data_IF_226692157972
#
_entry.id   IF_226692157972
#
_cell.length_a   1.000
_cell.length_b   1.000
_cell.length_c   1.000
_cell.angle_alpha   90.00
_cell.angle_beta   90.00
_cell.angle_gamma   90.00
#
_symmetry.space_group_name_H-M   'P 1'
#
loop_
_entity.id
_entity.type
_entity.pdbx_description
1 polymer ?
#
# COMPACT_ATOMS: atom_id res chain seq x y z
N UNK A 1 6.90 -38.39 11.32
CA UNK A 1 6.49 -36.59 11.20
C UNK A 1 7.12 -36.30 12.01
N UNK A 2 8.05 -35.50 11.73
CA UNK A 2 8.51 -34.43 12.88
C UNK A 2 7.46 -33.73 13.61
N UNK A 3 7.07 -33.44 14.75
CA UNK A 3 5.78 -32.15 14.96
C UNK A 3 7.01 -30.68 14.41
N UNK A 4 6.30 -30.21 14.01
CA UNK A 4 6.76 -28.73 13.37
C UNK A 4 6.60 -28.06 14.26
N UNK A 5 7.53 -27.26 14.78
CA UNK A 5 7.98 -26.30 16.42
C UNK A 5 7.26 -25.44 16.02
N UNK A 6 6.19 -24.60 16.49
CA UNK A 6 5.35 -23.85 16.70
C UNK A 6 5.60 -22.50 17.58
N UNK A 7 6.77 -21.85 17.14
CA UNK A 7 6.68 -20.67 17.52
C UNK A 7 6.10 -19.21 18.25
N UNK A 8 5.86 -19.05 19.85
CA UNK A 8 4.89 -18.27 20.12
C UNK A 8 6.22 -17.12 20.28
N UNK A 9 5.10 -16.65 19.10
CA UNK A 9 5.31 -15.18 18.75
C UNK A 9 5.05 -13.95 18.71
N UNK A 10 5.29 -13.03 19.54
CA UNK A 10 5.35 -11.52 19.81
C UNK A 10 5.57 -10.70 18.61
N UNK A 11 4.45 -9.93 18.04
CA UNK A 11 4.55 -8.73 17.27
C UNK A 11 4.46 -7.48 18.03
N UNK A 12 5.69 -6.85 17.80
CA UNK A 12 5.84 -5.74 18.86
C UNK A 12 5.71 -4.79 18.18
N UNK A 13 4.82 -3.93 17.91
CA UNK A 13 4.06 -2.65 17.18
C UNK A 13 3.07 -2.92 16.57
N UNK A 14 1.66 -2.42 17.13
CA UNK A 14 0.43 -2.68 16.61
C UNK A 14 -0.10 -1.99 15.58
N UNK A 15 0.86 -1.13 15.26
CA UNK A 15 0.62 -0.12 13.85
C UNK A 15 0.21 -0.60 12.12
N UNK A 16 0.20 -0.34 11.21
CA UNK A 16 0.22 -1.08 9.77
C UNK A 16 1.26 -2.44 9.66
N UNK A 17 2.27 -2.05 9.57
CA UNK A 17 3.72 -3.13 9.39
C UNK A 17 3.43 -4.19 10.43
N UNK A 18 3.09 -3.95 11.61
CA UNK A 18 2.74 -4.99 12.06
C UNK A 18 1.15 -5.88 12.41
N UNK A 19 0.51 -5.26 11.96
CA UNK A 19 -0.79 -5.67 11.33
C UNK A 19 -0.50 -6.38 9.89
N UNK A 20 -0.11 -6.17 9.34
CA UNK A 20 0.16 -6.32 7.68
C UNK A 20 0.99 -8.02 7.84
N UNK A 21 2.19 -7.59 8.84
CA UNK A 21 2.96 -8.93 9.07
C UNK A 21 2.37 -10.28 9.78
N UNK A 22 1.45 -9.41 10.53
CA UNK A 22 0.46 -10.62 11.29
C UNK A 22 -0.03 -11.68 9.87
N UNK A 23 -0.68 -10.74 8.86
CA UNK A 23 -1.50 -11.90 7.74
C UNK A 23 -0.78 -12.46 6.95
N UNK A 24 1.03 -12.28 7.12
CA UNK A 24 1.60 -12.91 6.46
C UNK A 24 2.60 -14.44 6.73
N UNK A 25 2.16 -14.16 8.33
CA UNK A 25 2.56 -15.81 9.20
C UNK A 25 2.11 -16.79 8.90
N UNK A 26 2.75 -17.64 8.17
CA UNK A 26 2.04 -19.15 8.45
C UNK A 26 2.23 -19.88 9.42
N UNK A 27 1.77 -21.50 9.79
CA UNK A 27 1.35 -21.95 10.16
C UNK A 27 2.70 -22.46 11.41
N UNK A 28 3.59 -21.73 10.96
CA UNK A 28 4.64 -21.91 12.09
C UNK A 28 4.24 -20.92 13.42
N UNK A 29 4.14 -20.25 13.01
CA UNK A 29 4.31 -19.02 14.13
C UNK A 29 2.70 -18.82 14.61
N UNK A 30 2.66 -19.18 16.15
CA UNK A 30 1.76 -18.55 16.78
C UNK A 30 1.77 -17.25 17.32
N UNK A 31 1.06 -16.38 16.86
CA UNK A 31 0.88 -15.19 17.26
C UNK A 31 0.22 -14.65 19.11
N UNK A 32 1.16 -14.51 19.71
CA UNK A 32 0.26 -14.60 21.29
C UNK A 32 0.22 -13.07 20.92
N UNK A 33 0.34 -12.05 20.94
CA UNK A 33 -0.15 -10.75 21.39
C UNK A 33 0.70 -9.63 20.22
N UNK A 34 -0.02 -8.91 20.00
CA UNK A 34 0.76 -7.59 19.75
C UNK A 34 1.30 -6.06 20.86
N UNK A 35 2.30 -6.31 21.06
CA UNK A 35 2.75 -5.46 21.84
C UNK A 35 2.86 -4.12 21.61
N UNK A 36 2.91 -3.21 22.22
CA UNK A 36 2.64 -1.41 21.89
C UNK A 36 3.14 -0.67 22.95
N UNK A 37 3.71 0.39 22.94
CA UNK A 37 3.93 1.39 23.87
C UNK A 37 2.89 2.41 24.16
N UNK A 38 1.78 2.48 23.30
CA UNK A 38 1.11 3.46 23.36
C UNK A 38 -0.53 2.25 24.21
N UNK A 39 -0.19 3.14 25.93
CA UNK A 39 -1.31 2.16 26.78
C UNK A 39 -2.48 2.68 26.19
N UNK A 40 -3.45 3.34 25.95
CA UNK A 40 -4.71 3.71 24.75
C UNK A 40 -4.92 2.74 24.28
N UNK A 41 -4.18 1.51 23.16
CA UNK A 41 -4.54 0.24 22.91
C UNK A 41 -4.41 -1.01 23.74
N UNK A 42 -3.72 -1.19 24.68
CA UNK A 42 -3.75 -1.56 25.70
C UNK A 42 -5.45 -2.26 26.22
N UNK A 43 -5.47 -4.01 25.88
CA UNK A 43 -6.62 -4.24 26.03
C UNK A 43 -8.22 -4.39 25.34
N UNK A 44 -7.18 -3.69 23.98
CA UNK A 44 -8.03 -3.77 22.81
C UNK A 44 -7.20 -4.93 21.66
N UNK A 45 -8.11 -5.85 20.74
CA UNK A 45 -7.61 -6.42 19.93
C UNK A 45 -7.75 -5.85 18.35
N UNK A 46 -6.51 -6.61 17.90
CA UNK A 46 -7.00 -6.62 16.46
C UNK A 46 -6.95 -8.11 15.71
N UNK A 47 -8.37 -8.39 15.02
CA UNK A 47 -8.89 -9.32 15.03
C UNK A 47 -9.34 -9.94 16.13
N UNK A 48 -8.59 -11.37 16.24
CA UNK A 48 -8.48 -12.16 17.96
C UNK A 48 -7.36 -11.84 18.70
N UNK A 49 -6.48 -11.26 17.82
CA UNK A 49 -5.09 -11.46 18.60
C UNK A 49 -5.16 -9.52 19.93
N UNK A 50 -5.13 -10.17 21.05
CA UNK A 50 -4.99 -8.64 21.80
C UNK A 50 -3.80 -7.76 21.98
N UNK A 51 -3.77 -6.78 22.32
CA UNK A 51 -2.47 -5.74 22.33
C UNK A 51 -2.56 -5.41 23.67
N UNK A 52 -1.23 -5.55 24.19
CA UNK A 52 -0.53 -5.83 25.62
C UNK A 52 0.29 -4.38 25.86
N UNK A 53 1.08 -4.25 27.17
CA UNK A 53 2.49 -3.64 27.15
C UNK A 53 3.39 -4.70 27.04
N UNK A 54 4.77 -4.06 26.59
CA UNK A 54 5.44 -4.53 26.05
C UNK A 54 5.95 -5.77 27.87
N UNK A 55 5.53 -5.32 28.34
CA UNK A 55 6.32 -6.06 29.97
C UNK A 55 5.56 -7.47 30.08
N UNK A 56 3.85 -7.30 29.81
CA UNK A 56 3.18 -8.49 29.56
C UNK A 56 3.63 -9.38 28.57
N UNK A 57 4.02 -8.61 27.12
CA UNK A 57 4.25 -9.07 26.37
C UNK A 57 5.22 -10.42 26.73
N UNK A 58 6.65 -9.48 27.21
CA UNK A 58 7.51 -10.83 28.17
C UNK A 58 7.72 -11.60 28.71
N UNK A 59 6.79 -11.77 29.47
CA UNK A 59 6.38 -12.38 30.83
C UNK A 59 5.59 -13.31 30.07
N UNK A 60 5.02 -13.29 28.59
CA UNK A 60 3.93 -14.94 28.20
C UNK A 60 5.69 -15.53 27.52
N UNK A 61 6.66 -14.90 27.68
CA UNK A 61 8.24 -16.32 27.05
C UNK A 61 8.03 -16.66 25.87
N UNK A 62 8.01 -15.55 24.91
CA UNK A 62 8.27 -15.71 23.78
C UNK A 62 9.23 -16.39 23.07
N UNK A 63 8.91 -17.45 21.93
CA UNK A 63 10.29 -17.89 21.37
C UNK A 63 10.80 -16.91 19.91
N UNK A 64 10.29 -15.94 19.67
CA UNK A 64 10.33 -14.62 18.69
C UNK A 64 9.71 -13.54 18.87
N UNK A 65 10.63 -12.59 18.80
CA UNK A 65 10.06 -11.11 18.32
C UNK A 65 9.45 -10.67 17.45
N UNK A 66 9.01 -10.14 16.83
CA UNK A 66 8.46 -9.73 15.27
C UNK A 66 8.77 -8.06 15.38
N UNK A 67 9.42 -6.77 14.91
CA UNK A 67 9.36 -5.73 15.09
C UNK A 67 8.60 -5.25 14.22
N UNK A 68 7.59 -4.80 14.45
CA UNK A 68 6.14 -4.65 13.38
C UNK A 68 5.99 -2.87 13.08
N UNK A 69 7.82 -2.16 12.53
CA UNK A 69 8.08 -0.95 12.67
C UNK A 69 9.45 -1.22 11.44
N UNK A 70 8.99 -0.30 10.27
CA UNK A 70 10.48 -0.23 9.49
C UNK A 70 11.40 0.73 9.48
N UNK A 71 11.23 1.55 10.33
CA UNK A 71 12.35 2.72 11.02
C UNK A 71 13.51 2.44 11.95
N UNK A 72 14.89 2.13 11.53
CA UNK A 72 15.80 1.52 12.63
C UNK A 72 16.16 2.08 13.98
N UNK A 73 15.79 3.25 13.79
CA UNK A 73 15.55 3.73 15.30
C UNK A 73 14.92 3.19 15.84
N UNK A 74 13.67 2.89 15.37
CA UNK A 74 12.44 2.89 16.62
C UNK A 74 12.81 1.39 16.74
N UNK A 75 13.62 0.78 15.95
CA UNK A 75 13.65 -0.76 15.94
C UNK A 75 14.30 -1.22 17.01
N UNK A 76 15.93 -0.37 16.99
CA UNK A 76 16.66 -0.14 17.70
C UNK A 76 16.45 0.00 19.14
N UNK A 77 15.78 0.91 19.44
CA UNK A 77 15.09 1.29 20.78
C UNK A 77 14.18 0.28 21.26
N UNK A 78 13.29 -0.54 20.62
CA UNK A 78 11.90 -1.90 20.93
C UNK A 78 13.03 -3.14 21.27
N UNK A 79 14.52 -3.12 20.52
CA UNK A 79 15.17 -4.74 20.84
C UNK A 79 15.56 -4.63 22.39
N UNK A 80 15.90 -3.27 22.40
CA UNK A 80 16.98 -2.59 23.48
C UNK A 80 15.85 -3.09 24.86
N UNK A 81 15.01 -1.76 24.58
CA UNK A 81 13.54 -2.34 25.54
C UNK A 81 12.91 -3.75 26.14
N UNK A 82 12.91 -4.67 24.85
CA UNK A 82 12.52 -5.85 25.21
C UNK A 82 13.80 -6.83 25.74
N UNK A 83 15.23 -6.57 25.86
CA UNK A 83 16.19 -6.88 26.00
C UNK A 83 15.84 -6.83 28.15
N UNK A 84 16.13 -5.53 28.23
CA UNK A 84 15.92 -4.92 29.59
C UNK A 84 14.74 -5.63 30.04
N UNK A 85 13.59 -6.07 29.19
CA UNK A 85 12.37 -6.88 29.85
C UNK A 85 12.97 -8.03 30.22
N UNK A 86 14.31 -8.50 30.03
CA UNK A 86 14.70 -9.69 29.90
C UNK A 86 14.71 -11.31 28.91
N UNK A 87 14.00 -9.92 28.08
CA UNK A 87 13.98 -11.15 26.60
C UNK A 87 15.47 -11.02 26.15
N UNK A 88 16.32 -12.32 25.77
CA UNK A 88 17.33 -12.68 24.86
C UNK A 88 17.15 -13.52 23.98
N UNK A 89 16.07 -13.95 23.53
CA UNK A 89 15.67 -14.69 22.28
C UNK A 89 16.06 -13.87 20.55
N UNK A 90 15.59 -14.52 19.88
CA UNK A 90 15.22 -13.92 18.45
C UNK A 90 14.68 -12.79 18.18
N UNK A 91 15.13 -11.72 17.33
CA UNK A 91 14.32 -10.79 17.02
C UNK A 91 14.32 -11.12 15.04
N UNK A 92 12.99 -10.47 14.99
CA UNK A 92 13.13 -11.12 13.23
C UNK A 92 12.38 -9.00 13.01
N UNK A 93 12.94 -8.82 12.20
CA UNK A 93 12.63 -7.60 10.94
C UNK A 93 11.76 -7.86 10.34
N UNK A 94 10.57 -6.96 9.15
CA UNK A 94 9.68 -7.04 8.28
C UNK A 94 10.65 -6.78 7.27
N UNK A 95 11.74 -5.58 7.41
CA UNK A 95 12.77 -5.17 6.47
C UNK A 95 12.85 -6.29 4.88
N UNK A 96 13.43 -7.71 5.48
CA UNK A 96 13.08 -8.93 4.45
C UNK A 96 12.34 -8.51 3.30
N UNK A 97 10.40 -8.12 3.79
CA UNK A 97 9.85 -8.31 2.75
C UNK A 97 9.80 -7.02 2.33
N UNK A 98 10.60 -6.06 2.58
CA UNK A 98 10.72 -4.81 1.32
C UNK A 98 11.76 -5.39 0.33
N UNK A 99 12.41 -6.38 0.00
CA UNK A 99 13.28 -6.96 -0.94
C UNK A 99 12.24 -8.12 -1.82
N UNK A 100 11.08 -8.08 -1.25
CA UNK A 100 10.35 -9.13 -1.97
C UNK A 100 8.88 -8.29 -1.81
N UNK A 101 8.36 -7.61 -2.47
CA UNK A 101 7.32 -6.60 -2.69
C UNK A 101 6.49 -6.89 -2.95
N UNK A 102 4.95 -7.47 -2.70
CA UNK A 102 3.64 -8.19 -3.25
C UNK A 102 3.18 -7.49 -4.08
N UNK A 103 3.07 -6.10 -4.08
CA UNK A 103 2.60 -5.02 -4.75
C UNK A 103 3.64 -5.33 -6.32
N UNK A 104 4.51 -4.98 -6.22
CA UNK A 104 5.72 -4.87 -7.36
C UNK A 104 5.41 -6.81 -7.95
N UNK A 105 5.51 -7.65 -7.41
CA UNK A 105 4.96 -8.97 -7.92
C UNK A 105 3.65 -9.07 -8.68
N UNK A 106 2.54 -8.76 -7.54
CA UNK A 106 0.95 -8.72 -8.40
C UNK A 106 0.99 -8.36 -9.51
N UNK A 107 1.88 -6.96 -9.47
CA UNK A 107 2.25 -6.08 -10.83
C UNK A 107 2.27 -6.75 -11.88
N UNK A 108 3.62 -7.67 -11.90
CA UNK A 108 4.44 -8.24 -12.64
C UNK A 108 3.64 -9.33 -13.67
N UNK A 109 3.00 -9.78 -12.56
CA UNK A 109 2.04 -11.04 -13.20
C UNK A 109 0.96 -10.47 -13.64
N UNK A 110 0.26 -9.14 -13.43
CA UNK A 110 -0.93 -8.63 -13.88
C UNK A 110 -0.07 -8.46 -15.74
N UNK A 111 0.85 -7.53 -15.63
CA UNK A 111 1.60 -7.26 -16.81
C UNK A 111 1.63 -8.79 -17.75
N UNK A 112 2.24 -9.39 -17.77
CA UNK A 112 2.51 -11.12 -18.14
C UNK A 112 0.84 -11.57 -18.03
N UNK A 113 0.13 -11.47 -17.72
CA UNK A 113 -1.52 -11.77 -17.86
C UNK A 113 -1.95 -10.54 -18.87
N UNK A 114 -1.49 -9.54 -18.97
CA UNK A 114 -2.71 -8.89 -19.81
C UNK A 114 -1.85 -8.67 -21.29
N UNK A 115 -0.34 -8.96 -21.42
CA UNK A 115 0.14 -9.41 -22.70
C UNK A 115 -0.18 -10.66 -23.04
N UNK A 116 -0.27 -12.08 -22.15
CA UNK A 116 -0.47 -13.09 -22.75
C UNK A 116 -2.04 -13.09 -23.61
N UNK A 117 -3.21 -12.51 -22.62
CA UNK A 117 -4.41 -12.18 -23.43
C UNK A 117 -4.53 -11.23 -24.41
N UNK A 118 -3.47 -10.25 -24.95
CA UNK A 118 -3.52 -9.06 -25.75
C UNK A 118 -4.35 -7.82 -24.92
N UNK A 119 -4.51 -7.85 -24.26
CA UNK A 119 -5.54 -6.38 -23.52
C UNK A 119 -5.27 -5.52 -23.81
N UNK A 120 -5.70 -4.91 -24.78
CA UNK A 120 -5.80 -3.12 -25.25
C UNK A 120 -5.54 -2.12 -24.64
N UNK A 121 -4.88 -1.03 -24.62
CA UNK A 121 -4.88 0.11 -23.77
C UNK A 121 -3.10 0.24 -23.33
N UNK A 122 -3.48 1.70 -23.37
CA UNK A 122 -1.82 2.25 -22.26
C UNK A 122 -2.14 1.89 -21.32
N UNK A 123 -1.00 2.23 -20.14
CA UNK A 123 -1.22 2.59 -18.84
C UNK A 123 -0.70 3.27 -18.15
N UNK A 124 -1.24 3.42 -17.17
CA UNK A 124 -1.30 4.75 -16.08
C UNK A 124 -1.13 4.57 -14.43
N UNK A 125 -0.64 5.81 -13.89
CA UNK A 125 -0.38 5.58 -12.71
C UNK A 125 -1.02 7.22 -11.92
N UNK A 126 -1.66 6.87 -11.02
CA UNK A 126 -2.42 8.40 -10.36
C UNK A 126 -1.44 8.56 -8.61
N UNK A 127 -0.74 9.54 -8.92
CA UNK A 127 0.46 9.19 -7.58
C UNK A 127 1.43 8.65 -8.03
N UNK A 128 2.43 9.56 -8.22
CA UNK A 128 3.84 8.87 -9.09
C UNK A 128 4.88 9.25 -7.95
N UNK A 129 4.77 10.06 -7.10
CA UNK A 129 5.96 10.96 -6.12
C UNK A 129 7.09 10.95 -7.07
N UNK A 130 8.12 10.25 -6.67
CA UNK A 130 9.42 9.96 -7.21
C UNK A 130 9.57 9.14 -8.45
N UNK A 131 8.20 8.33 -8.80
CA UNK A 131 8.87 7.60 -10.21
C UNK A 131 9.05 6.16 -9.98
N UNK A 132 9.60 5.87 -8.74
CA UNK A 132 9.73 4.34 -8.74
C UNK A 132 9.08 3.27 -8.96
N UNK A 133 7.94 3.22 -8.64
CA UNK A 133 6.86 2.53 -9.29
C UNK A 133 6.18 2.73 -10.66
N UNK A 134 6.48 3.72 -11.14
CA UNK A 134 6.53 4.31 -12.22
C UNK A 134 7.40 3.72 -13.58
N UNK A 135 8.38 3.66 -12.87
CA UNK A 135 9.21 2.91 -13.66
C UNK A 135 8.77 1.76 -13.82
N UNK A 136 9.01 0.82 -12.50
CA UNK A 136 8.75 -1.09 -12.32
C UNK A 136 7.56 -0.90 -13.69
N UNK A 137 6.46 -0.23 -13.69
CA UNK A 137 5.12 -0.14 -14.58
C UNK A 137 5.83 -0.25 -16.24
N UNK A 138 6.66 1.04 -16.47
CA UNK A 138 6.79 1.19 -17.50
C UNK A 138 8.01 0.26 -18.26
N UNK A 139 8.78 -0.15 -17.23
CA UNK A 139 9.81 -1.57 -17.26
C UNK A 139 8.72 -2.97 -17.78
N UNK A 140 7.67 -3.09 -17.45
CA UNK A 140 6.95 -4.12 -17.38
C UNK A 140 5.30 -4.39 -18.43
N UNK A 141 5.74 -2.95 -19.53
CA UNK A 141 4.79 -2.21 -20.50
C UNK A 141 5.65 -1.73 -21.31
N UNK A 142 6.97 -1.72 -21.98
CA UNK A 142 7.70 -0.89 -22.82
C UNK A 142 7.17 -0.85 -24.15
N UNK A 143 6.04 -1.44 -24.25
CA UNK A 143 5.53 -1.15 -25.73
C UNK A 143 4.69 -0.15 -25.51
N UNK A 144 3.91 -0.19 -24.48
CA UNK A 144 2.86 0.67 -24.22
C UNK A 144 3.38 2.23 -23.58
N UNK A 145 1.96 3.17 -23.98
CA UNK A 145 2.62 4.74 -23.15
C UNK A 145 2.30 4.56 -21.56
N UNK A 146 3.14 5.34 -20.91
CA UNK A 146 2.83 5.45 -19.47
C UNK A 146 2.11 6.62 -19.44
N UNK A 147 0.52 6.79 -18.43
CA UNK A 147 0.69 8.16 -18.14
C UNK A 147 0.41 8.34 -16.79
N UNK A 148 1.23 9.30 -16.56
CA UNK A 148 1.41 9.56 -14.87
C UNK A 148 1.12 11.00 -15.05
N UNK A 149 0.07 10.75 -13.47
CA UNK A 149 -0.69 11.85 -13.18
C UNK A 149 -0.34 12.34 -11.78
N UNK A 150 0.41 13.51 -11.20
CA UNK A 150 0.71 14.11 -9.98
C UNK A 150 0.24 15.23 -10.00
N UNK A 151 0.48 16.13 -8.77
CA UNK A 151 0.26 17.30 -8.83
C UNK A 151 2.14 17.87 -8.87
N UNK A 152 3.02 17.01 -8.40
CA UNK A 152 4.71 17.22 -8.33
C UNK A 152 4.39 18.37 -6.96
N UNK A 153 3.99 18.72 -6.71
CA UNK A 153 3.56 19.91 -5.54
C UNK A 153 3.31 19.31 -3.75
N UNK A 154 2.51 17.63 -3.66
CA UNK A 154 2.50 17.03 -2.92
C UNK A 154 0.68 16.82 -2.61
N UNK A 155 0.41 16.87 -1.91
CA UNK A 155 -1.48 16.69 -1.40
C UNK A 155 -1.52 18.34 -1.46
N UNK A 156 -2.64 18.35 -2.50
CA UNK A 156 -3.24 19.38 -2.70
C UNK A 156 -4.22 19.78 -1.41
N UNK A 157 -4.11 21.24 -1.65
CA UNK A 157 -5.06 22.03 -0.03
C UNK A 157 -6.58 21.37 -0.61
N UNK A 158 -7.10 21.10 -1.94
CA UNK A 158 -8.60 20.67 -1.92
C UNK A 158 -9.19 19.43 -1.28
N UNK A 159 -8.15 18.34 -1.46
CA UNK A 159 -8.05 17.19 -0.76
C UNK A 159 -7.77 17.15 0.42
N UNK A 160 -7.08 17.74 0.91
CA UNK A 160 -6.48 17.91 2.47
C UNK A 160 -8.19 18.50 3.17
N UNK A 161 -8.95 19.31 2.31
CA UNK A 161 -9.89 19.76 3.17
C UNK A 161 -11.21 18.95 2.85
N UNK A 162 -11.42 17.75 2.73
CA UNK A 162 -12.04 17.15 2.37
C UNK A 162 -11.72 15.95 3.38
N UNK A 163 -10.10 15.52 3.08
CA UNK A 163 -9.89 14.64 4.37
C UNK A 163 -9.87 15.12 5.44
N UNK A 164 -9.95 16.14 5.83
CA UNK A 164 -9.74 16.80 7.63
C UNK A 164 -11.34 16.98 8.15
N UNK A 165 -12.12 17.36 6.93
CA UNK A 165 -13.66 17.36 7.09
C UNK A 165 -14.27 16.02 7.55
N UNK A 166 -13.99 14.75 7.23
CA UNK A 166 -14.42 13.63 7.17
C UNK A 166 -13.59 12.85 8.18
N UNK A 167 -12.45 13.56 8.60
CA UNK A 167 -11.46 12.45 10.03
C UNK A 167 -10.55 11.46 9.11
N UNK A 168 -10.46 11.08 7.47
CA UNK A 168 -9.84 10.79 7.18
C UNK A 168 -8.27 9.94 6.96
N UNK A 169 -7.55 11.10 7.60
CA UNK A 169 -5.89 10.54 8.03
C UNK A 169 -5.48 12.03 8.55
N UNK A 170 -4.46 12.08 8.87
CA UNK A 170 -3.74 13.21 9.54
C UNK A 170 -2.96 13.93 8.13
N UNK A 171 -2.73 13.72 7.14
CA UNK A 171 -2.44 14.02 6.11
C UNK A 171 -2.69 15.69 6.02
N UNK A 172 -1.11 16.67 5.22
CA UNK A 172 -1.19 17.92 4.96
C UNK A 172 -0.69 18.09 3.98
N UNK A 173 -1.35 19.72 3.51
CA UNK A 173 -0.78 20.09 2.09
C UNK A 173 0.35 20.30 2.40
N UNK A 174 0.90 19.51 1.07
CA UNK A 174 2.29 19.29 0.63
C UNK A 174 3.14 18.33 1.35
N UNK A 175 2.45 17.11 1.76
CA UNK A 175 2.95 16.10 2.05
C UNK A 175 3.54 15.26 0.82
N UNK A 176 4.50 14.66 0.38
CA UNK A 176 4.61 14.37 -0.42
C UNK A 176 5.36 15.26 -1.99
N UNK A 177 5.64 16.75 -1.46
CA UNK A 177 5.92 17.34 -2.00
C UNK A 177 7.40 17.10 -2.77
N UNK A 178 8.40 16.79 -2.60
CA UNK A 178 9.61 16.12 -2.51
C UNK A 178 10.42 15.19 -3.79
N UNK A 179 9.19 16.09 -5.02
CA UNK A 179 9.99 15.35 -6.08
C UNK A 179 9.41 16.34 -7.40
N UNK A 180 9.98 16.07 -8.58
CA UNK A 180 9.80 16.81 -9.74
C UNK A 180 9.68 16.05 -10.93
N UNK A 181 9.51 16.66 -12.02
CA UNK A 181 9.07 16.15 -13.58
C UNK A 181 10.35 15.42 -13.88
N UNK A 182 11.46 16.46 -14.10
CA UNK A 182 13.04 15.30 -14.55
C UNK A 182 13.27 14.70 -13.76
N UNK A 183 13.49 14.71 -12.56
CA UNK A 183 13.83 13.66 -10.83
C UNK A 183 13.12 12.02 -11.82
N UNK A 184 11.59 12.33 -12.17
CA UNK A 184 10.65 10.93 -12.57
C UNK A 184 11.34 10.35 -14.10
N UNK A 185 11.13 11.55 -14.80
CA UNK A 185 11.90 11.43 -16.36
C UNK A 185 13.24 10.64 -16.74
N UNK A 186 14.03 10.97 -15.92
CA UNK A 186 15.70 10.44 -15.64
C UNK A 186 15.37 9.15 -15.27
N UNK A 187 15.14 8.16 -14.12
CA UNK A 187 14.51 7.04 -13.60
C UNK A 187 13.51 6.20 -14.92
N UNK A 188 13.23 6.55 -15.79
CA UNK A 188 12.51 5.86 -16.63
C UNK A 188 13.07 4.91 -17.66
N UNK A 189 12.97 4.02 -18.21
CA UNK A 189 13.51 3.16 -19.37
C UNK A 189 13.87 3.71 -20.69
N UNK A 190 11.96 4.21 -20.83
CA UNK A 190 12.03 4.62 -22.33
C UNK A 190 11.40 6.65 -22.52
N UNK A 191 11.86 7.67 -21.73
CA UNK A 191 10.89 8.31 -21.22
C UNK A 191 10.29 9.00 -22.79
N UNK A 192 10.61 8.57 -23.82
CA UNK A 192 9.90 9.12 -24.90
C UNK A 192 8.19 8.29 -24.95
N UNK A 193 7.80 7.50 -24.60
CA UNK A 193 6.74 6.56 -23.81
C UNK A 193 5.83 7.27 -22.81
N UNK A 194 6.56 8.57 -21.78
CA UNK A 194 6.01 9.14 -20.98
C UNK A 194 4.88 10.27 -21.29
N UNK A 195 3.99 10.07 -20.96
CA UNK A 195 3.05 11.10 -20.76
C UNK A 195 2.57 11.60 -19.16
N UNK A 196 3.48 13.01 -19.38
CA UNK A 196 3.03 13.81 -17.29
C UNK A 196 1.64 14.52 -17.80
N UNK A 197 0.97 14.36 -16.78
CA UNK A 197 -0.05 15.20 -16.57
C UNK A 197 0.22 15.82 -14.92
N UNK A 198 0.56 17.07 -15.48
CA UNK A 198 0.91 17.41 -13.90
C UNK A 198 -0.06 18.51 -13.46
N UNK A 199 -0.81 18.35 -13.02
CA UNK A 199 -1.80 19.35 -12.18
C UNK A 199 -2.60 18.24 -11.05
N UNK A 200 -3.42 19.04 -10.53
CA UNK A 200 -4.67 18.25 -9.57
C UNK A 200 -5.72 17.57 -10.20
N UNK A 201 -5.59 16.03 -10.01
CA UNK A 201 -7.11 14.98 -10.35
C UNK A 201 -8.18 15.38 -9.86
N UNK A 202 -9.17 15.62 -10.25
CA UNK A 202 -9.49 15.23 -12.05
C UNK A 202 -9.44 16.15 -13.35
N UNK A 203 -8.99 17.13 -12.73
CA UNK A 203 -8.68 18.71 -13.79
C UNK A 203 -7.73 17.91 -14.76
N UNK A 204 -6.91 17.32 -14.29
CA UNK A 204 -5.69 16.50 -15.22
C UNK A 204 -6.21 15.16 -16.48
N UNK A 205 -7.47 14.98 -15.98
CA UNK A 205 -8.17 13.95 -16.66
C UNK A 205 -9.37 14.06 -17.71
N UNK A 206 -9.22 15.65 -17.84
CA UNK A 206 -10.25 16.26 -18.79
C UNK A 206 -9.52 16.42 -20.28
N UNK A 207 -8.31 16.12 -20.18
CA UNK A 207 -7.85 16.52 -21.61
C UNK A 207 -7.70 14.57 -22.54
N UNK A 208 -8.06 13.73 -21.17
CA UNK A 208 -7.80 12.48 -22.15
C UNK A 208 -9.46 12.05 -22.68
N UNK A 209 -9.54 11.49 -23.72
CA UNK A 209 -10.96 11.57 -24.45
C UNK A 209 -10.91 10.41 -25.19
N UNK A 210 -9.87 9.68 -25.88
CA UNK A 210 -9.94 8.90 -26.86
C UNK A 210 -9.20 7.32 -25.90
N UNK A 211 -7.90 7.90 -25.09
CA UNK A 211 -7.13 6.80 -24.43
C UNK A 211 -8.03 5.52 -23.88
N UNK A 212 -7.53 4.13 -23.67
CA UNK A 212 -8.11 3.38 -23.13
C UNK A 212 -6.97 2.48 -22.15
N UNK A 213 -7.47 2.11 -20.98
CA UNK A 213 -6.22 1.54 -20.21
C UNK A 213 -6.56 0.14 -20.15
N UNK A 214 -5.03 -0.61 -19.98
CA UNK A 214 -4.98 -2.13 -19.39
C UNK A 214 -4.67 -2.41 -18.13
N UNK A 215 -3.44 -1.43 -17.22
CA UNK A 215 -3.13 -1.16 -16.00
C UNK A 215 -3.44 0.14 -15.92
N UNK A 216 -3.97 0.39 -14.46
CA UNK A 216 -3.42 1.40 -13.77
C UNK A 216 -3.22 1.34 -12.37
N UNK A 217 -2.28 1.84 -12.33
CA UNK A 217 -1.61 2.13 -10.86
C UNK A 217 -2.51 2.93 -10.18
N UNK A 218 -3.23 3.21 -8.83
CA UNK A 218 -3.91 4.18 -7.82
C UNK A 218 -3.49 4.19 -6.39
N UNK A 219 -2.59 5.09 -6.82
CA UNK A 219 -1.62 5.87 -5.37
C UNK A 219 -2.02 7.34 -4.75
N UNK A 220 -2.90 8.02 -4.44
CA UNK A 220 -3.07 9.28 -4.16
C UNK A 220 -3.37 9.45 -2.62
N UNK A 221 -3.74 8.23 -1.60
CA UNK A 221 -3.76 7.88 -0.39
C UNK A 221 -5.05 8.28 0.11
N UNK A 222 -5.56 9.76 -0.98
CA UNK A 222 -6.44 10.60 0.33
C UNK A 222 -7.71 10.08 -0.70
N UNK A 223 -8.97 10.47 0.10
CA UNK A 223 -10.17 10.13 -0.69
C UNK A 223 -10.68 10.96 -1.82
N UNK A 224 -10.32 11.94 -2.20
CA UNK A 224 -10.67 12.51 -3.01
C UNK A 224 -10.34 12.36 -4.03
N UNK A 225 -9.05 12.22 -4.73
CA UNK A 225 -8.56 11.50 -5.55
C UNK A 225 -8.67 10.03 -6.00
N UNK A 226 -8.98 9.57 -5.19
CA UNK A 226 -9.38 8.27 -4.99
C UNK A 226 -10.82 8.31 -5.74
N UNK A 227 -11.94 8.82 -5.23
CA UNK A 227 -12.67 8.98 -5.25
C UNK A 227 -13.09 8.57 -7.02
N UNK A 228 -12.52 10.19 -7.13
CA UNK A 228 -12.95 10.94 -8.63
C UNK A 228 -12.28 10.12 -9.73
N UNK A 229 -11.19 9.04 -9.16
CA UNK A 229 -10.25 8.53 -10.16
C UNK A 229 -10.91 7.14 -10.43
N UNK A 230 -11.54 6.37 -9.38
CA UNK A 230 -11.86 4.78 -10.02
C UNK A 230 -12.92 5.17 -11.07
N UNK A 231 -14.04 5.68 -11.23
CA UNK A 231 -14.87 6.09 -12.41
C UNK A 231 -14.52 6.43 -13.32
N UNK A 232 -14.03 7.10 -13.05
CA UNK A 232 -12.74 7.82 -14.84
C UNK A 232 -11.90 6.74 -15.01
N UNK A 233 -11.16 6.12 -14.73
CA UNK A 233 -10.29 5.10 -14.78
C UNK A 233 -10.86 3.60 -15.75
N UNK A 234 -12.09 3.15 -14.59
CA UNK A 234 -12.87 1.78 -14.44
C UNK A 234 -13.70 2.27 -15.82
N UNK A 235 -14.02 3.41 -15.85
CA UNK A 235 -15.34 3.62 -17.79
C UNK A 235 -13.55 3.68 -18.53
N UNK A 236 -12.63 4.24 -18.67
CA UNK A 236 -11.68 3.73 -19.82
C UNK A 236 -10.65 2.54 -19.82
N UNK A 237 -11.33 1.64 -18.89
CA UNK A 237 -10.01 0.39 -18.45
C UNK A 237 -11.00 -0.23 -19.88
N UNK A 238 -10.25 -1.71 -20.39
CA UNK A 238 -10.80 -2.24 -21.50
C UNK A 238 -10.72 -3.80 -20.39
N UNK A 239 -11.87 -4.48 -21.45
CA UNK A 239 -12.28 -5.63 -20.58
C UNK A 239 -10.85 -6.59 -20.18
N UNK A 240 -10.89 -7.12 -19.21
CA UNK A 240 -9.85 -7.37 -18.74
C UNK A 240 -8.93 -6.71 -18.35
N UNK A 241 -8.45 -5.64 -18.27
CA UNK A 241 -7.64 -4.47 -17.65
C UNK A 241 -7.72 -4.56 -15.98
N UNK A 242 -6.94 -4.07 -15.80
CA UNK A 242 -6.94 -3.72 -14.26
C UNK A 242 -6.33 -2.57 -13.13
N UNK A 243 -6.95 -1.82 -12.62
CA UNK A 243 -7.17 -1.09 -11.68
C UNK A 243 -6.09 -1.80 -10.03
N UNK A 244 -4.81 -1.47 -9.72
CA UNK A 244 -3.94 -1.93 -8.62
C UNK A 244 -4.40 -0.40 -8.20
N UNK A 245 -4.81 -0.63 -6.74
CA UNK A 245 -5.14 0.49 -5.66
C UNK A 245 -4.28 0.03 -4.45
N UNK A 246 -3.61 0.77 -4.23
CA UNK A 246 -2.64 1.18 -2.84
C UNK A 246 -3.15 1.84 -1.99
N UNK A 247 -2.90 1.49 -0.60
CA UNK A 247 -3.32 2.18 0.76
C UNK A 247 -4.81 1.72 0.82
N UNK A 248 -5.60 0.57 0.41
CA UNK A 248 -6.96 0.33 0.42
C UNK A 248 -6.97 -0.19 2.05
N UNK A 249 -6.24 -0.94 2.83
CA UNK A 249 -6.27 -1.46 3.98
C UNK A 249 -4.81 -0.58 4.99
N UNK A 250 -4.75 0.45 4.47
CA UNK A 250 -3.80 1.36 5.16
C UNK A 250 -5.01 1.86 6.60
N UNK A 251 -3.67 1.52 7.63
CA UNK A 251 -4.29 2.00 8.74
C UNK A 251 -4.30 3.71 9.54
N UNK A 252 -3.05 4.26 8.22
CA UNK A 252 -2.92 6.05 7.87
C UNK A 252 -3.98 6.56 7.08
N UNK A 253 -4.08 5.86 5.74
CA UNK A 253 -5.58 6.59 5.23
C UNK A 253 -6.76 5.89 4.87
N UNK A 254 -7.52 6.16 5.79
CA UNK A 254 -8.78 5.77 5.83
C UNK A 254 -9.57 6.25 4.60
N UNK A 255 -8.82 7.00 3.91
CA UNK A 255 -9.73 7.74 3.01
C UNK A 255 -9.76 7.17 1.55
N UNK A 256 -8.86 6.42 1.35
CA UNK A 256 -8.73 5.43 0.24
C UNK A 256 -9.79 3.80 0.06
N UNK A 257 -9.61 3.49 1.31
CA UNK A 257 -10.68 2.43 1.65
C UNK A 257 -11.90 2.88 1.42
N UNK A 258 -12.48 4.05 2.17
CA UNK A 258 -14.03 4.42 1.69
C UNK A 258 -14.20 4.97 0.42
N UNK A 259 -13.33 5.31 -0.50
CA UNK A 259 -13.66 5.72 -1.69
C UNK A 259 -13.78 3.96 -2.29
N UNK A 260 -12.84 3.42 -2.24
CA UNK A 260 -13.18 2.23 -3.21
C UNK A 260 -14.73 1.52 -2.41
N UNK A 261 -14.81 1.16 -1.05
CA UNK A 261 -16.04 0.48 -0.66
C UNK A 261 -17.21 1.34 -1.14
N UNK A 262 -17.41 2.75 -1.24
CA UNK A 262 -18.01 3.29 -1.90
C UNK A 262 -18.29 3.18 -3.57
N UNK A 263 -17.62 3.18 -3.93
CA UNK A 263 -17.22 2.52 -5.60
C UNK A 263 -17.50 1.55 -5.60
N UNK A 264 -17.26 -0.07 -5.32
CA UNK A 264 -17.35 -0.89 -5.40
C UNK A 264 -18.91 -1.31 -4.82
N UNK A 265 -19.70 -1.06 -3.98
CA UNK A 265 -20.58 -0.85 -3.56
C UNK A 265 -21.35 -0.32 -4.33
N UNK A 266 -21.26 0.77 -5.29
CA UNK A 266 -22.18 1.10 -6.06
C UNK A 266 -22.60 0.29 -7.52
N UNK A 267 -21.26 0.00 -7.71
CA UNK A 267 -21.21 -0.74 -9.26
C UNK A 267 -21.14 -2.40 -8.97
N UNK A 268 -21.52 -2.64 -8.35
CA UNK A 268 -21.47 -4.37 -7.77
C UNK A 268 -20.18 -4.48 -7.79
N UNK A 269 -19.39 -4.30 -7.54
CA UNK A 269 -17.55 -4.62 -8.33
C UNK A 269 -17.51 -5.21 -6.31
N UNK A 270 -16.12 -6.19 -6.55
CA UNK A 270 -14.82 -6.61 -5.18
C UNK A 270 -13.62 -6.12 -5.49
N UNK A 271 -13.23 -5.63 -4.55
CA UNK A 271 -11.71 -5.61 -4.59
C UNK A 271 -11.31 -6.23 -4.14
N UNK A 272 -10.57 -6.93 -4.35
CA UNK A 272 -9.32 -8.40 -4.15
C UNK A 272 -8.28 -7.62 -3.25
N UNK A 273 -8.20 -8.32 -2.05
CA UNK A 273 -7.24 -7.53 -1.18
C UNK A 273 -5.71 -8.32 -1.86
N UNK A 274 -4.71 -7.34 -2.04
CA UNK A 274 -3.01 -7.75 -1.81
C UNK A 274 -2.60 -8.20 -0.42
N UNK A 275 -1.96 -8.96 -0.26
CA UNK A 275 -1.07 -8.72 1.07
C UNK A 275 0.02 -8.10 1.02
N UNK A 276 0.44 -6.95 0.65
CA UNK A 276 1.41 -6.45 1.27
C UNK A 276 1.69 -5.38 1.93
N UNK A 277 2.86 -5.14 2.53
CA UNK A 277 2.97 -3.88 4.25
C UNK A 277 2.10 -2.71 3.88
N UNK A 278 1.10 -2.18 3.43
CA UNK A 278 0.69 -1.05 2.63
C UNK A 278 -0.74 -1.45 2.78
N UNK A 279 -1.55 -2.53 2.51
CA UNK A 279 -2.63 -3.12 1.76
C UNK A 279 -3.09 -2.46 0.64
N UNK A 280 -2.47 -3.08 -0.41
CA UNK A 280 -3.31 -2.80 -1.77
C UNK A 280 -4.25 -3.77 -2.27
N UNK A 281 -5.22 -3.81 -2.76
CA UNK A 281 -6.21 -4.41 -3.80
C UNK A 281 -5.86 -4.05 -5.21
N UNK A 282 -7.16 -5.12 -5.91
CA UNK A 282 -7.03 -5.02 -7.64
C UNK A 282 -9.14 -5.04 -7.75
N UNK A 283 -9.09 -3.88 -8.39
CA UNK A 283 -10.41 -4.37 -9.34
C UNK A 283 -9.97 -4.51 -10.97
N UNK A 284 -10.59 -5.78 -11.27
CA UNK A 284 -10.63 -6.35 -12.44
C UNK A 284 -11.59 -5.66 -13.28
N UNK A 285 -11.76 -5.20 -14.45
CA UNK A 285 -13.15 -4.72 -15.43
C UNK A 285 -13.16 -6.50 -16.24
N UNK A 286 -14.16 -6.74 -15.86
CA UNK A 286 -15.01 -7.52 -16.12
C UNK A 286 -16.27 -7.60 -17.45
N UNK A 287 -17.05 -6.53 -17.90
CA UNK A 287 -17.69 -5.80 -18.67
C UNK A 287 -17.24 -4.32 -18.88
#
# INVERSE_FOLDING_TARGET
>A
MMTKHVYKTIIFGAGQIGQMTARLLGNSYQIMCFADNDPRKHGQFIGNIPICSPSKAAALLPDLIILGVLDEERRGSMMQQMEHLGYHGSFCDPSALRMFDARVAVMRLLAEQIHQQNIPGDVAELGVFQGDFSCLISTAFPDRKIHLFDTFEGFSEKDIAVETSRHLSRAKTGDFSSTDVDSVLRIMPDPSHVIIHKGWFPDTFSDITDETFCFVSLDADLYAPTAAALPLFYERLSIGGVLLIHDVYSTQFSGCNKAVDEFCLKHHLFADPVCDLHGSAIIRKII
#
